data_IF_493079392991
#
_entry.id   IF_493079392991
#
_cell.length_a   1.000
_cell.length_b   1.000
_cell.length_c   1.000
_cell.angle_alpha   90.00
_cell.angle_beta   90.00
_cell.angle_gamma   90.00
#
_symmetry.space_group_name_H-M   'P 1'
#
loop_
_entity.id
_entity.type
_entity.pdbx_description
1 polymer ?
#
# COMPACT_ATOMS: atom_id res chain seq x y z
N UNK A 1 12.38 20.15 -5.24
CA UNK A 1 11.97 19.65 -6.50
C UNK A 1 10.91 18.90 -6.18
N UNK A 2 9.72 19.32 -6.09
CA UNK A 2 8.69 17.27 -5.62
C UNK A 2 8.71 16.99 -6.96
N UNK A 3 9.47 15.34 -6.91
CA UNK A 3 9.44 14.66 -7.76
C UNK A 3 7.98 13.81 -7.90
N UNK A 4 7.10 14.27 -8.30
CA UNK A 4 5.70 13.91 -8.44
C UNK A 4 6.02 12.64 -9.15
N UNK A 5 5.27 11.46 -8.56
CA UNK A 5 5.36 10.03 -9.68
C UNK A 5 4.94 10.02 -10.65
N UNK A 6 5.79 9.81 -11.54
CA UNK A 6 5.15 10.03 -13.10
C UNK A 6 4.42 8.74 -13.63
N UNK A 7 4.29 7.91 -12.66
CA UNK A 7 3.54 6.18 -12.51
C UNK A 7 2.18 6.18 -12.20
N UNK A 8 1.21 5.80 -13.32
CA UNK A 8 -0.10 6.07 -13.39
C UNK A 8 -0.23 4.66 -12.15
N UNK A 9 -1.48 4.98 -11.32
CA UNK A 9 -1.34 3.84 -10.43
C UNK A 9 -2.23 2.65 -10.99
N UNK A 10 -2.48 1.66 -10.37
CA UNK A 10 -1.97 0.60 -10.98
C UNK A 10 -3.74 -0.14 -10.15
N UNK A 11 -4.61 -0.19 -10.72
CA UNK A 11 -5.89 -0.62 -9.90
C UNK A 11 -5.66 -2.59 -9.52
N UNK A 12 -5.68 -2.62 -8.26
CA UNK A 12 -5.41 -4.19 -7.85
C UNK A 12 -6.35 -5.03 -7.97
N UNK A 13 -7.51 -4.72 -8.47
CA UNK A 13 -8.85 -5.81 -8.78
C UNK A 13 -9.91 -5.01 -9.92
N UNK A 14 -9.24 -5.29 -10.68
CA UNK A 14 -9.49 -4.91 -12.46
C UNK A 14 -11.25 -5.52 -12.25
N UNK A 15 -11.51 -6.18 -11.98
CA UNK A 15 -13.19 -6.31 -11.81
C UNK A 15 -13.84 -6.23 -10.33
N UNK A 16 -13.50 -5.34 -9.64
CA UNK A 16 -14.13 -4.91 -8.31
C UNK A 16 -13.20 -5.31 -7.10
N UNK A 17 -13.31 -5.13 -6.04
CA UNK A 17 -12.37 -5.50 -4.91
C UNK A 17 -13.97 -6.29 -3.91
N UNK A 18 -13.11 -7.52 -2.99
CA UNK A 18 -13.68 -8.70 -2.84
C UNK A 18 -14.52 -7.77 -1.69
N UNK A 19 -15.99 -8.18 -1.72
CA UNK A 19 -16.72 -8.07 -0.79
C UNK A 19 -17.45 -6.35 -0.67
N UNK A 20 -16.71 -5.12 -2.09
CA UNK A 20 -17.19 -4.44 -2.45
C UNK A 20 -18.56 -4.23 -3.00
N UNK A 21 -19.85 -3.92 -2.86
CA UNK A 21 -20.79 -3.86 -3.49
C UNK A 21 -21.26 -2.46 -4.06
N UNK A 22 -20.21 -1.74 -3.68
CA UNK A 22 -21.13 0.04 -4.39
C UNK A 22 -19.48 0.43 -4.48
N UNK A 23 -19.47 1.15 -5.76
CA UNK A 23 -18.76 2.27 -5.54
C UNK A 23 -18.74 3.59 -4.74
N UNK A 24 -17.58 3.77 -4.11
CA UNK A 24 -17.65 5.04 -3.24
C UNK A 24 -17.14 6.16 -4.55
N UNK A 25 -17.47 7.55 -3.68
CA UNK A 25 -17.21 8.81 -4.57
C UNK A 25 -15.83 8.89 -3.54
N UNK A 26 -14.04 8.60 -3.96
CA UNK A 26 -13.38 9.04 -3.47
C UNK A 26 -13.28 10.56 -2.76
N UNK A 27 -12.13 11.00 -1.81
CA UNK A 27 -12.64 12.14 -1.30
C UNK A 27 -10.81 12.47 -1.29
N UNK A 28 -10.45 13.98 -1.55
CA UNK A 28 -9.11 14.02 -1.18
C UNK A 28 -9.48 15.15 -0.65
N UNK A 29 -9.08 15.83 0.80
CA UNK A 29 -8.81 16.62 1.69
C UNK A 29 -7.57 17.13 2.11
N UNK A 30 -7.25 18.00 0.95
CA UNK A 30 -5.52 18.63 1.15
C UNK A 30 -5.43 19.66 2.26
N UNK A 31 -6.29 20.08 3.06
CA UNK A 31 -6.61 21.09 4.49
C UNK A 31 -7.17 19.95 5.44
N UNK A 32 -6.93 18.76 5.42
CA UNK A 32 -7.39 17.52 6.41
C UNK A 32 -7.37 17.84 7.31
N UNK A 33 -6.64 19.01 8.33
CA UNK A 33 -6.12 19.38 8.99
C UNK A 33 -4.20 19.13 9.40
N UNK A 34 -3.77 19.45 10.46
CA UNK A 34 -2.31 19.37 10.84
C UNK A 34 -1.71 17.85 11.45
N UNK A 35 -0.82 17.79 11.02
CA UNK A 35 -0.01 16.59 11.80
C UNK A 35 1.69 17.44 12.23
N UNK A 36 2.07 17.39 13.49
CA UNK A 36 3.42 18.38 13.23
C UNK A 36 3.55 19.85 12.96
N UNK A 37 2.42 20.21 12.86
CA UNK A 37 2.38 21.64 12.24
C UNK A 37 1.91 21.67 10.23
N UNK A 38 2.18 20.92 9.77
CA UNK A 38 2.13 20.55 8.53
C UNK A 38 0.58 19.64 8.00
N UNK A 39 0.61 20.29 6.88
CA UNK A 39 -1.01 19.88 6.35
C UNK A 39 -0.78 19.23 6.09
N UNK A 40 -2.18 17.95 6.10
CA UNK A 40 -1.72 16.31 5.72
C UNK A 40 -3.12 16.18 4.23
N UNK A 41 -2.87 15.87 3.21
CA UNK A 41 -3.48 15.28 2.50
C UNK A 41 -4.11 13.99 3.02
N UNK A 42 -5.36 13.82 3.30
CA UNK A 42 -6.35 12.97 3.78
C UNK A 42 -7.33 12.30 2.36
N UNK A 43 -7.18 11.00 2.60
CA UNK A 43 -7.89 10.54 1.28
C UNK A 43 -8.88 9.52 1.96
N UNK A 44 -10.51 9.57 1.70
CA UNK A 44 -11.03 8.56 2.10
C UNK A 44 -12.40 8.35 1.40
N UNK A 45 -12.86 7.06 1.38
CA UNK A 45 -13.80 6.51 0.28
C UNK A 45 -13.35 5.82 -0.62
N UNK A 46 -11.83 5.25 -0.65
CA UNK A 46 -11.64 4.43 -1.20
C UNK A 46 -12.11 3.10 -1.21
N UNK A 47 -12.79 2.60 -2.39
CA UNK A 47 -13.16 1.18 -2.95
C UNK A 47 -12.22 0.48 -4.09
N UNK A 48 -12.18 1.00 -4.04
CA UNK A 48 -10.52 0.96 -5.69
C UNK A 48 -9.19 0.77 -5.24
N UNK A 49 -9.38 0.34 -4.84
CA UNK A 49 -7.24 0.32 -4.11
C UNK A 49 -6.45 0.32 -5.37
N UNK A 50 -5.55 0.86 -4.95
CA UNK A 50 -4.81 0.78 -6.03
C UNK A 50 -2.69 1.13 -5.55
N UNK A 51 -1.95 0.66 -5.97
CA UNK A 51 -0.92 0.67 -5.86
C UNK A 51 -0.14 1.89 -7.03
N UNK A 52 1.12 2.32 -6.53
CA UNK A 52 1.82 3.20 -7.21
C UNK A 52 3.15 3.43 -6.71
N UNK A 53 3.89 3.02 -7.96
CA UNK A 53 5.33 2.61 -7.58
C UNK A 53 6.12 3.53 -7.88
N UNK A 54 7.00 3.73 -7.09
CA UNK A 54 8.23 4.71 -6.89
C UNK A 54 9.41 4.17 -7.09
N UNK A 55 9.89 4.07 -8.39
CA UNK A 55 11.10 3.03 -8.64
C UNK A 55 12.73 3.39 -8.10
N UNK A 56 13.38 2.80 -7.57
CA UNK A 56 14.36 3.27 -6.82
C UNK A 56 15.67 4.12 -8.71
N UNK A 57 15.85 5.31 -8.14
CA UNK A 57 17.11 5.68 -9.21
C UNK A 57 18.14 4.32 -9.49
N UNK A 58 18.39 3.99 -10.87
CA UNK A 58 19.27 3.23 -11.22
C UNK A 58 20.48 2.80 -10.35
N UNK A 59 21.17 4.15 -10.27
CA UNK A 59 22.57 4.21 -9.78
C UNK A 59 22.83 3.71 -8.38
N UNK A 60 21.87 3.67 -7.55
CA UNK A 60 21.78 3.20 -6.03
C UNK A 60 20.88 2.21 -5.63
N UNK A 61 20.21 1.76 -6.99
CA UNK A 61 19.13 0.13 -6.93
C UNK A 61 19.24 -0.60 -5.72
N UNK A 62 18.85 -1.40 -4.76
CA UNK A 62 19.26 -2.92 -4.00
C UNK A 62 18.56 -3.83 -4.55
N UNK A 63 17.38 -3.58 -5.35
CA UNK A 63 16.38 -4.47 -6.20
C UNK A 63 15.85 -4.77 -4.93
N UNK A 64 15.28 -4.20 -3.42
CA UNK A 64 14.76 -4.25 -2.60
C UNK A 64 13.65 -3.09 -2.97
N UNK A 65 11.68 -3.83 -2.64
CA UNK A 65 11.22 -2.94 -2.28
C UNK A 65 10.38 -2.84 -1.10
N UNK A 66 9.39 -1.99 -0.86
CA UNK A 66 8.64 -1.36 0.26
C UNK A 66 7.30 -1.40 -0.01
N UNK A 67 5.98 -2.05 0.47
CA UNK A 67 4.69 -2.04 0.27
C UNK A 67 4.59 -0.59 1.53
N UNK A 68 4.29 0.57 1.07
CA UNK A 68 4.21 1.14 2.16
C UNK A 68 2.56 1.57 2.31
N UNK A 69 2.24 1.66 3.66
CA UNK A 69 0.68 1.58 4.41
C UNK A 69 0.47 2.58 5.23
N UNK A 70 0.01 4.03 4.60
CA UNK A 70 -0.45 5.34 5.67
C UNK A 70 -1.02 4.80 6.58
N UNK A 71 -1.14 5.50 7.55
CA UNK A 71 -1.81 5.53 8.67
C UNK A 71 -3.30 6.27 8.57
N UNK A 72 -4.24 6.31 9.44
CA UNK A 72 -5.42 7.23 9.62
C UNK A 72 -6.22 6.18 10.02
N UNK A 73 -6.39 5.91 11.17
CA UNK A 73 -7.14 4.77 12.03
C UNK A 73 -8.15 3.82 11.17
N UNK A 74 -7.85 3.63 10.17
CA UNK A 74 -8.87 2.84 8.96
C UNK A 74 -9.97 3.54 8.59
N UNK A 75 -10.31 5.04 8.71
CA UNK A 75 -10.98 5.67 8.27
C UNK A 75 -10.47 6.22 7.24
N UNK A 76 -9.22 7.40 6.80
CA UNK A 76 -8.73 7.86 6.11
C UNK A 76 -7.36 7.63 5.72
N UNK A 77 -6.79 8.32 5.15
CA UNK A 77 -5.10 7.78 4.55
C UNK A 77 -4.39 9.04 4.77
N UNK A 78 -3.34 9.07 5.43
CA UNK A 78 -2.32 10.10 5.58
C UNK A 78 -1.19 10.09 4.41
N UNK A 79 -1.90 10.38 3.51
CA UNK A 79 -1.55 10.32 1.71
C UNK A 79 -0.35 10.51 1.31
N UNK A 80 0.13 11.72 1.91
CA UNK A 80 1.16 12.56 1.38
C UNK A 80 2.29 12.47 2.29
N UNK A 81 2.39 12.70 4.07
CA UNK A 81 2.57 12.40 5.00
C UNK A 81 3.71 11.22 5.06
N UNK A 82 2.72 10.48 5.41
CA UNK A 82 3.17 9.07 5.61
C UNK A 82 2.87 8.05 4.36
N UNK A 83 2.95 8.67 3.33
CA UNK A 83 2.61 7.81 1.93
C UNK A 83 4.08 8.24 0.94
N UNK A 84 3.64 9.43 0.07
CA UNK A 84 4.67 10.37 -0.48
C UNK A 84 5.92 10.48 -0.44
N UNK A 85 6.00 10.72 0.82
CA UNK A 85 7.26 11.58 1.57
C UNK A 85 7.97 10.59 1.92
N UNK A 86 7.47 9.08 2.69
CA UNK A 86 8.11 8.01 2.84
C UNK A 86 8.39 7.44 1.87
N UNK A 87 8.15 7.55 0.48
CA UNK A 87 8.60 6.65 -1.22
C UNK A 87 9.33 7.33 -1.19
N UNK A 88 9.41 8.79 -1.37
CA UNK A 88 10.74 9.55 -1.91
C UNK A 88 12.12 9.01 -0.77
N UNK A 89 11.65 9.17 0.36
CA UNK A 89 12.64 8.87 1.70
C UNK A 89 13.28 7.06 0.95
N UNK A 90 12.37 6.36 0.85
CA UNK A 90 12.95 5.16 0.68
C UNK A 90 13.51 4.87 -0.42
N UNK A 91 13.55 5.77 -1.50
CA UNK A 91 14.02 5.88 -2.97
C UNK A 91 15.73 6.58 -2.76
N UNK A 92 15.63 7.15 -1.97
CA UNK A 92 16.94 7.96 -1.86
C UNK A 92 17.90 6.37 -0.72
N UNK A 93 17.04 5.67 -0.33
CA UNK A 93 17.70 4.52 0.43
C UNK A 93 18.30 3.58 -0.69
N UNK A 94 17.62 3.58 -1.83
CA UNK A 94 18.39 2.64 -3.42
C UNK A 94 16.92 1.28 -3.17
N UNK A 95 16.00 1.68 -2.43
CA UNK A 95 14.72 0.92 -1.92
C UNK A 95 13.32 1.47 -3.31
N UNK A 96 13.04 0.44 -3.76
CA UNK A 96 11.78 0.86 -4.25
C UNK A 96 10.68 1.02 -3.44
N UNK A 97 10.01 2.04 -3.58
CA UNK A 97 8.64 2.17 -2.82
C UNK A 97 6.97 1.66 -3.76
N UNK A 98 6.61 1.11 -2.99
CA UNK A 98 5.05 0.91 -3.40
C UNK A 98 3.75 1.47 -2.69
N UNK A 99 3.45 2.81 -2.60
CA UNK A 99 2.51 3.02 -2.14
C UNK A 99 1.28 2.53 -2.59
N UNK A 100 0.52 1.94 -1.13
CA UNK A 100 -0.92 1.64 -1.10
C UNK A 100 -1.95 2.36 -0.91
N UNK A 101 -3.04 2.40 -1.42
CA UNK A 101 -4.09 3.15 -1.18
C UNK A 101 -4.75 2.34 -1.09
N UNK A 102 -4.94 2.01 0.14
CA UNK A 102 -6.43 0.41 0.85
C UNK A 102 -7.34 1.10 0.75
N UNK A 103 -8.25 0.52 1.20
CA UNK A 103 -9.73 -0.06 1.10
C UNK A 103 -10.01 1.60 2.48
N UNK A 104 -11.09 2.30 2.52
CA UNK A 104 -11.32 3.20 3.83
C UNK A 104 -12.44 3.89 3.39
N UNK A 105 -13.18 4.33 4.23
CA UNK A 105 -13.06 3.75 5.80
C UNK A 105 -13.71 2.42 6.10
N UNK A 106 -13.03 1.93 7.06
CA UNK A 106 -13.82 0.45 7.74
C UNK A 106 -14.83 0.31 6.96
N UNK A 107 -15.44 -1.04 6.51
CA UNK A 107 -16.72 -1.61 6.37
C UNK A 107 -17.81 -2.06 7.53
N UNK A 108 -18.74 -1.72 7.69
CA UNK A 108 -19.73 -2.29 8.42
C UNK A 108 -19.86 -3.24 8.54
N UNK A 109 -20.24 -4.04 10.12
CA UNK A 109 -20.15 -5.69 10.36
C UNK A 109 -19.34 -6.18 10.18
N UNK A 110 -17.61 -5.67 9.24
CA UNK A 110 -16.41 -6.38 9.01
C UNK A 110 -15.42 -5.54 10.07
N UNK A 111 -14.59 -6.66 10.51
CA UNK A 111 -13.05 -6.16 11.28
C UNK A 111 -12.49 -4.86 10.25
N UNK A 112 -12.16 -4.14 11.06
CA UNK A 112 -11.56 -2.87 10.52
C UNK A 112 -10.74 -2.95 9.87
N UNK A 113 -9.69 -3.65 9.99
CA UNK A 113 -8.48 -4.22 9.01
C UNK A 113 -8.74 -5.65 7.74
N UNK A 114 -10.07 -6.07 7.92
CA UNK A 114 -10.42 -7.37 6.69
C UNK A 114 -10.07 -6.64 5.24
N UNK A 115 -11.19 -5.46 4.91
CA UNK A 115 -10.70 -5.25 3.52
C UNK A 115 -9.08 -4.39 3.32
N UNK A 116 -8.87 -4.19 4.27
CA UNK A 116 -7.22 -3.66 4.63
C UNK A 116 -5.89 -4.28 3.90
N UNK A 117 -6.00 -5.61 4.57
CA UNK A 117 -5.37 -6.89 4.60
C UNK A 117 -5.68 -7.26 3.46
N UNK A 118 -7.04 -7.75 2.83
CA UNK A 118 -6.84 -8.23 1.15
C UNK A 118 -6.00 -7.72 0.33
N UNK A 119 -6.16 -6.12 0.66
CA UNK A 119 -5.28 -5.29 -0.30
C UNK A 119 -3.88 -5.16 -0.52
N UNK A 120 -3.41 -5.35 0.84
CA UNK A 120 -1.97 -5.72 1.13
C UNK A 120 -1.78 -6.59 0.84
N UNK A 121 -2.45 -8.28 0.92
CA UNK A 121 -2.05 -9.13 0.66
C UNK A 121 -1.80 -9.33 -0.92
N UNK A 122 -2.76 -8.52 -1.40
CA UNK A 122 -2.86 -8.45 -3.27
C UNK A 122 -1.52 -7.64 -3.70
N UNK A 123 -1.26 -6.67 -2.84
CA UNK A 123 -0.47 -5.73 -3.34
C UNK A 123 1.10 -6.22 -3.36
N UNK A 124 1.26 -7.09 -1.77
CA UNK A 124 2.80 -8.11 -2.24
C UNK A 124 2.55 -9.29 -3.36
N UNK A 125 1.77 -9.88 -3.06
CA UNK A 125 1.74 -11.04 -4.38
C UNK A 125 1.62 -10.28 -5.78
N UNK A 126 1.33 -9.34 -5.83
CA UNK A 126 1.04 -8.36 -7.47
C UNK A 126 3.15 -7.80 -7.38
N UNK A 127 3.17 -7.12 -6.55
CA UNK A 127 4.96 -7.03 -6.60
C UNK A 127 5.95 -8.00 -7.01
N UNK A 128 5.61 -9.03 -6.11
CA UNK A 128 6.37 -10.28 -6.39
C UNK A 128 6.08 -11.24 -7.83
N UNK A 129 5.27 -11.05 -7.98
CA UNK A 129 5.02 -11.91 -9.74
C UNK A 129 5.25 -10.84 -10.49
N UNK A 130 5.34 -9.28 -10.38
CA UNK A 130 5.84 -8.56 -11.59
C UNK A 130 7.16 -8.02 -11.36
N UNK A 131 8.10 -8.85 -10.24
CA UNK A 131 9.58 -8.32 -9.86
C UNK A 131 10.83 -7.78 -10.34
N UNK A 132 10.45 -8.82 -11.44
CA UNK A 132 11.78 -8.91 -12.90
C UNK A 132 11.47 -8.05 -13.96
N UNK A 133 10.09 -7.52 -14.14
CA UNK A 133 9.57 -6.72 -14.99
C UNK A 133 10.16 -5.07 -14.24
N UNK A 134 10.06 -5.16 -12.92
CA UNK A 134 10.24 -3.94 -12.06
C UNK A 134 11.86 -3.98 -11.29
N UNK A 135 13.01 -4.60 -11.73
CA UNK A 135 13.86 -4.73 -11.67
C UNK A 135 14.10 -4.86 -10.27
N UNK A 136 13.55 -6.17 -9.67
CA UNK A 136 13.44 -6.44 -8.08
C UNK A 136 13.68 -7.46 -7.84
N UNK A 137 14.04 -8.18 -6.36
CA UNK A 137 14.53 -9.49 -6.21
C UNK A 137 12.94 -10.06 -5.33
N UNK A 138 12.35 -11.23 -6.41
CA UNK A 138 10.99 -11.14 -5.53
C UNK A 138 11.20 -11.73 -4.13
N UNK A 139 12.77 -12.08 -3.88
CA UNK A 139 13.07 -12.34 -2.28
C UNK A 139 13.34 -11.32 -1.16
N UNK A 140 13.01 -9.62 -2.23
CA UNK A 140 13.23 -8.75 -0.81
C UNK A 140 11.87 -7.98 -0.76
N UNK A 141 10.86 -8.13 -1.01
CA UNK A 141 9.78 -7.39 -0.93
C UNK A 141 9.25 -7.32 0.99
N UNK A 142 9.21 -6.12 1.06
CA UNK A 142 9.10 -5.93 2.69
C UNK A 142 7.83 -4.99 2.73
N UNK A 143 7.07 -4.54 3.98
CA UNK A 143 5.76 -3.76 3.96
C UNK A 143 6.58 -3.06 5.65
N UNK A 144 5.54 -1.68 5.21
CA UNK A 144 5.88 -0.53 6.44
C UNK A 144 4.65 -0.18 6.56
N UNK A 145 4.53 0.41 7.61
CA UNK A 145 3.23 1.62 7.73
C UNK A 145 3.15 2.11 9.39
N UNK A 146 2.52 3.09 8.99
CA UNK A 146 2.24 4.18 10.50
C UNK A 146 0.63 3.76 10.93
N UNK A 147 0.86 4.02 12.08
CA UNK A 147 -0.47 3.85 13.05
C UNK A 147 -1.37 2.82 12.68
N UNK A 148 -2.27 2.91 12.30
CA UNK A 148 -3.33 1.89 11.54
C UNK A 148 -2.30 1.06 10.28
N UNK A 149 -1.63 1.78 9.62
CA UNK A 149 -0.60 0.56 8.60
C UNK A 149 0.24 -0.47 9.05
N UNK A 150 0.99 0.77 10.01
CA UNK A 150 1.60 -0.03 11.35
C UNK A 150 1.08 -1.74 11.87
N UNK A 151 -0.32 -1.23 11.98
CA UNK A 151 -1.34 -2.34 12.46
C UNK A 151 -1.36 -3.53 11.10
N UNK A 152 -2.25 -2.43 9.98
CA UNK A 152 -2.01 -3.28 8.60
C UNK A 152 -0.46 -4.46 8.41
N UNK A 153 0.49 -3.92 8.25
CA UNK A 153 1.77 -4.26 8.02
C UNK A 153 2.08 -5.39 9.14
N UNK A 154 1.47 -5.06 10.40
CA UNK A 154 1.54 -6.29 11.02
C UNK A 154 0.54 -7.41 11.14
N UNK A 155 -0.23 -6.85 10.75
CA UNK A 155 -1.53 -8.16 9.85
C UNK A 155 -1.24 -8.75 8.93
N UNK A 156 -0.50 -8.23 7.67
CA UNK A 156 0.24 -8.83 6.59
C UNK A 156 1.37 -9.94 6.81
N UNK A 157 1.87 -9.29 8.06
CA UNK A 157 3.37 -10.18 8.71
C UNK A 157 2.85 -11.52 9.23
N UNK A 158 1.42 -11.68 9.89
CA UNK A 158 1.41 -13.17 10.67
C UNK A 158 0.08 -13.56 9.69
N UNK A 159 -0.37 -12.93 8.84
CA UNK A 159 -1.59 -13.85 8.42
C UNK A 159 -1.45 -13.84 6.45
N UNK A 160 -0.05 -14.91 6.26
CA UNK A 160 -0.20 -14.32 4.89
C UNK A 160 -0.32 -16.22 4.57
N UNK A 161 -0.29 -17.32 4.95
CA UNK A 161 -0.12 -17.90 4.43
C UNK A 161 -1.31 -18.74 4.36
N UNK A 162 -2.70 -17.86 4.09
CA UNK A 162 -3.79 -17.72 3.41
C UNK A 162 -4.53 -16.75 3.34
N UNK A 163 -4.52 -16.63 1.61
CA UNK A 163 -5.30 -15.21 1.26
C UNK A 163 -6.70 -15.05 1.98
N UNK A 164 -7.03 -14.18 2.66
CA UNK A 164 -8.33 -13.59 3.23
C UNK A 164 -9.29 -13.11 2.07
N UNK A 165 -9.30 -13.38 0.28
CA UNK A 165 -10.08 -13.53 -0.75
C UNK A 165 -9.88 -14.36 -1.66
N UNK A 166 -10.91 -14.65 -2.58
CA UNK A 166 -10.94 -15.69 -4.18
C UNK A 166 -9.79 -14.94 -4.82
N UNK A 167 -9.03 -16.21 -4.82
CA UNK A 167 -7.63 -15.59 -6.37
C UNK A 167 -8.32 -14.65 -7.11
N UNK A 168 -7.78 -13.94 -7.64
CA UNK A 168 -8.72 -12.77 -9.06
C UNK A 168 -7.90 -13.36 -10.62
N UNK A 169 -6.74 -13.66 -10.33
CA UNK A 169 -5.84 -14.17 -11.87
C UNK A 169 -4.52 -14.84 -11.25
N UNK A 170 -3.35 -14.71 -11.96
CA UNK A 170 -2.29 -15.14 -11.81
C UNK A 170 -1.03 -14.57 -10.52
N UNK A 171 -1.34 -13.54 -10.33
CA UNK A 171 -0.61 -13.07 -9.27
C UNK A 171 -1.10 -13.25 -8.00
N UNK A 172 -1.87 -13.53 -7.31
CA UNK A 172 -2.51 -14.50 -6.48
C UNK A 172 -1.97 -15.88 -6.47
N UNK A 173 -1.00 -16.52 -7.32
CA UNK A 173 -0.49 -17.89 -7.21
C UNK A 173 0.96 -17.36 -6.15
N UNK A 174 1.52 -16.24 -6.67
CA UNK A 174 2.68 -15.88 -6.21
C UNK A 174 2.00 -15.77 -4.61
N UNK A 175 3.45 -16.04 -3.23
CA UNK A 175 3.22 -15.66 -1.91
C UNK A 175 2.61 -14.50 -1.60
N UNK A 176 2.00 -14.07 -0.69
CA UNK A 176 1.44 -12.67 -0.46
C UNK A 176 2.25 -12.55 1.29
N UNK A 177 3.40 -13.29 1.16
CA UNK A 177 4.30 -13.22 2.62
C UNK A 177 5.31 -12.06 2.37
N UNK A 178 5.23 -11.20 3.27
CA UNK A 178 6.28 -10.25 3.58
C UNK A 178 8.03 -10.63 3.56
N UNK A 179 8.94 -10.44 2.70
CA UNK A 179 9.86 -11.25 3.94
C UNK A 179 10.22 -10.12 4.74
N UNK A 180 10.49 -8.80 5.10
CA UNK A 180 10.67 -8.66 6.31
C UNK A 180 9.52 -7.40 6.48
N UNK A 181 9.42 -6.68 7.36
CA UNK A 181 8.14 -5.68 8.09
C UNK A 181 9.01 -4.85 9.11
N UNK A 182 8.25 -3.17 8.60
CA UNK A 182 8.79 -2.01 8.96
C UNK A 182 7.30 -1.27 9.33
N UNK A 183 7.48 -1.25 11.13
CA UNK A 183 6.72 -0.14 11.46
C UNK A 183 7.34 0.66 12.73
N UNK A 184 6.19 1.75 12.19
CA UNK A 184 6.48 3.19 13.05
C UNK A 184 5.07 3.15 13.84
N UNK A 185 5.68 3.69 15.38
CA UNK A 185 4.77 3.48 16.43
C UNK A 185 3.67 5.09 16.24
#
# INVERSE_FOLDING_TARGET
>A
MLFRSQNNPILLFPKGAPGETTKLIEKADADGGKTGGETVLRITNVSEPTITVYPAPDEVATGAAVVVCPGGGYNILAYDLEGDEVCEWLNNLGVTAVLLKYRVPRREGRAKHEAPLQDVQRAIGYVRTHAEEMNLDPQRIGVMGFSAGGHLSAMASNNFDKRTYPAVDAADKASCRPDFCLRSE
#
